data_IF_481049901827
#
_entry.id   IF_481049901827
#
_cell.length_a   1.000
_cell.length_b   1.000
_cell.length_c   1.000
_cell.angle_alpha   90.00
_cell.angle_beta   90.00
_cell.angle_gamma   90.00
#
_symmetry.space_group_name_H-M   'P 1'
#
loop_
_entity.id
_entity.type
_entity.pdbx_description
1 polymer ?
#
# COMPACT_ATOMS: atom_id res chain seq x y z
N UNK A 1 5.96 11.54 -5.13
CA UNK A 1 5.12 12.23 -5.91
C UNK A 1 3.47 11.89 -6.51
N UNK A 2 3.03 11.52 -6.21
CA UNK A 2 1.47 10.83 -7.36
C UNK A 2 0.91 12.11 -7.24
N UNK A 3 1.00 12.25 -8.69
CA UNK A 3 -0.20 13.43 -9.24
C UNK A 3 -1.04 12.52 -9.69
N UNK A 4 -2.35 12.79 -9.56
CA UNK A 4 -3.41 12.75 -10.13
C UNK A 4 -3.43 13.42 -11.58
N UNK A 5 -3.25 12.79 -12.44
CA UNK A 5 -3.58 12.99 -13.63
C UNK A 5 -5.54 13.29 -14.48
N UNK A 6 -6.01 14.27 -13.47
CA UNK A 6 -6.94 14.31 -14.06
C UNK A 6 -7.03 14.49 -15.91
N UNK A 7 -6.57 13.69 -16.83
CA UNK A 7 -6.40 14.12 -18.10
C UNK A 7 -6.14 13.06 -18.84
N UNK A 8 -6.63 12.82 -19.84
CA UNK A 8 -5.98 11.97 -21.21
C UNK A 8 -4.87 12.24 -22.20
N UNK A 9 -3.62 12.76 -21.22
CA UNK A 9 -2.48 12.41 -21.71
C UNK A 9 -2.28 11.47 -22.07
N UNK A 10 -1.60 11.25 -23.66
CA UNK A 10 -1.21 10.05 -23.59
C UNK A 10 -0.01 9.94 -23.44
N UNK A 11 0.51 9.34 -22.57
CA UNK A 11 1.90 9.09 -21.94
C UNK A 11 2.77 8.22 -23.17
N UNK A 12 3.91 8.61 -23.17
CA UNK A 12 5.33 7.91 -24.00
C UNK A 12 5.52 6.83 -23.30
N UNK A 13 6.17 5.73 -23.65
CA UNK A 13 6.42 4.35 -23.45
C UNK A 13 7.17 4.22 -22.50
N UNK A 14 8.42 5.48 -22.63
CA UNK A 14 9.08 5.36 -21.04
C UNK A 14 8.42 5.96 -19.96
N UNK A 15 7.19 7.00 -19.78
CA UNK A 15 6.76 7.14 -19.21
C UNK A 15 6.05 5.60 -18.12
N UNK A 16 5.16 5.62 -19.31
CA UNK A 16 4.49 4.24 -18.79
C UNK A 16 5.31 3.20 -18.33
N UNK A 17 6.78 3.44 -19.00
CA UNK A 17 7.55 1.65 -17.94
C UNK A 17 7.85 2.24 -16.73
N UNK A 18 8.38 3.81 -16.50
CA UNK A 18 8.33 4.37 -15.22
C UNK A 18 7.59 4.14 -14.41
N UNK A 19 6.16 4.90 -14.52
CA UNK A 19 5.32 4.38 -13.46
C UNK A 19 5.03 2.87 -13.59
N UNK A 20 4.94 1.96 -14.20
CA UNK A 20 4.69 0.42 -13.85
C UNK A 20 5.98 0.30 -13.11
N UNK A 21 7.40 0.23 -13.27
CA UNK A 21 8.64 0.26 -12.23
C UNK A 21 8.31 0.78 -11.11
N UNK A 22 7.49 1.67 -10.59
CA UNK A 22 8.00 2.48 -9.57
C UNK A 22 6.80 1.38 -8.55
N UNK A 23 5.96 0.87 -9.12
CA UNK A 23 4.82 -0.02 -8.54
C UNK A 23 5.14 -1.28 -7.20
N UNK A 24 6.18 -1.31 -8.12
CA UNK A 24 6.87 -2.62 -7.17
C UNK A 24 8.39 -2.89 -7.11
N UNK A 25 8.66 -3.46 -6.02
CA UNK A 25 10.32 -3.26 -5.59
C UNK A 25 11.03 -4.28 -6.64
N UNK A 26 10.71 -5.23 -7.49
CA UNK A 26 11.17 -5.74 -7.94
C UNK A 26 10.42 -6.24 -9.84
N UNK A 27 11.39 -6.03 -10.56
CA UNK A 27 10.48 -6.09 -12.44
C UNK A 27 11.45 -7.16 -12.78
N UNK A 28 10.60 -7.97 -13.36
CA UNK A 28 11.04 -9.53 -14.05
C UNK A 28 10.46 -9.37 -15.03
N UNK A 29 10.94 -9.40 -16.52
CA UNK A 29 12.53 -8.88 -16.45
C UNK A 29 12.16 -7.65 -17.63
N UNK A 30 12.73 -6.53 -17.03
CA UNK A 30 12.36 -5.04 -17.27
C UNK A 30 12.53 -4.43 -19.11
N UNK A 31 13.24 -5.58 -19.65
CA UNK A 31 13.53 -5.51 -21.17
C UNK A 31 12.27 -5.46 -21.93
N UNK A 32 11.92 -6.98 -21.19
CA UNK A 32 10.48 -7.77 -21.83
C UNK A 32 9.43 -6.59 -21.94
N UNK A 33 9.36 -5.92 -20.53
CA UNK A 33 8.13 -5.20 -20.06
C UNK A 33 8.08 -3.86 -21.03
N UNK A 34 9.46 -3.09 -21.53
CA UNK A 34 9.97 -2.30 -22.56
C UNK A 34 8.81 -3.18 -23.57
N UNK A 35 9.29 -4.02 -24.04
CA UNK A 35 9.25 -4.78 -25.40
C UNK A 35 7.65 -4.89 -25.18
N UNK A 36 7.11 -5.20 -24.65
CA UNK A 36 5.49 -5.46 -24.37
C UNK A 36 4.77 -3.98 -24.21
N UNK A 37 5.33 -3.00 -24.11
CA UNK A 37 4.21 -1.65 -23.59
C UNK A 37 4.66 -1.35 -25.55
N UNK A 38 6.04 -1.16 -26.01
CA UNK A 38 5.81 -0.68 -27.58
C UNK A 38 4.78 -1.55 -28.67
N UNK A 39 4.74 -3.22 -28.17
CA UNK A 39 4.44 -3.57 -29.30
C UNK A 39 2.75 -3.37 -29.08
N UNK A 40 1.96 -3.44 -27.27
CA UNK A 40 0.64 -3.67 -27.22
C UNK A 40 0.78 -2.36 -26.96
N UNK A 41 -0.40 -1.78 -27.41
CA UNK A 41 -0.60 0.04 -26.43
C UNK A 41 -1.55 -0.61 -25.26
N UNK A 42 -2.32 -1.57 -25.42
CA UNK A 42 -3.23 -1.88 -24.18
C UNK A 42 -3.27 -3.32 -23.59
N UNK A 43 -1.64 -3.41 -23.21
CA UNK A 43 -1.12 -4.67 -22.56
C UNK A 43 -2.55 -5.18 -20.95
N UNK A 44 -2.87 -6.52 -21.02
CA UNK A 44 -3.56 -7.16 -19.98
C UNK A 44 -2.67 -6.73 -18.68
N UNK A 45 -3.18 -6.54 -17.20
CA UNK A 45 -2.56 -7.18 -16.16
C UNK A 45 -3.52 -7.68 -15.46
N UNK A 46 -2.92 -8.87 -14.76
CA UNK A 46 -3.71 -9.82 -13.64
C UNK A 46 -3.03 -9.17 -12.06
N UNK A 47 -3.84 -9.39 -11.30
CA UNK A 47 -3.70 -9.25 -9.93
C UNK A 47 -4.05 -10.41 -9.82
N UNK A 48 -3.24 -11.47 -8.93
CA UNK A 48 -4.01 -12.81 -8.13
C UNK A 48 -3.66 -12.23 -6.33
N UNK A 49 -4.58 -12.54 -5.74
CA UNK A 49 -4.74 -12.69 -4.30
C UNK A 49 -5.45 -14.34 -3.97
N UNK A 50 -4.91 -14.79 -2.68
CA UNK A 50 -5.21 -15.60 -2.15
C UNK A 50 -6.89 -15.34 -1.15
N UNK A 51 -7.91 -16.21 -1.55
CA UNK A 51 -9.23 -15.59 -0.86
C UNK A 51 -9.12 -15.54 0.33
N UNK A 52 -9.07 -14.84 1.23
CA UNK A 52 -9.90 -14.40 2.93
C UNK A 52 -10.80 -14.31 2.77
N UNK A 53 -11.25 -14.92 4.23
CA UNK A 53 -12.88 -14.69 4.78
C UNK A 53 -12.91 -13.05 5.62
N UNK A 54 -11.83 -12.77 5.33
CA UNK A 54 -12.02 -11.18 5.44
C UNK A 54 -10.51 -10.42 4.54
N UNK A 55 -11.40 -9.16 4.10
CA UNK A 55 -10.01 -8.58 3.19
C UNK A 55 -9.20 -7.43 4.13
N UNK A 56 -7.78 -7.92 4.34
CA UNK A 56 -6.89 -7.20 5.19
C UNK A 56 -6.85 -5.66 4.21
N UNK A 57 -5.72 -4.53 4.98
CA UNK A 57 -5.62 -3.47 4.42
C UNK A 57 -4.68 -3.67 3.26
N UNK A 58 -3.66 -4.70 3.27
CA UNK A 58 -2.50 -4.86 2.16
C UNK A 58 -3.62 -5.44 0.95
N UNK A 59 -4.43 -6.35 0.98
CA UNK A 59 -5.78 -6.60 0.05
C UNK A 59 -5.72 -5.53 -0.86
N UNK A 60 -6.32 -4.31 -0.01
CA UNK A 60 -7.18 -3.26 -0.51
C UNK A 60 -6.20 -2.75 -1.08
N UNK A 61 -4.64 -2.48 -0.74
CA UNK A 61 -3.65 -1.50 -1.68
C UNK A 61 -3.53 -2.16 -2.77
N UNK A 62 -3.32 -3.75 -2.73
CA UNK A 62 -2.62 -4.50 -3.80
C UNK A 62 -4.21 -4.19 -4.86
N UNK A 63 -5.24 -4.14 -5.06
CA UNK A 63 -6.56 -4.12 -5.72
C UNK A 63 -6.55 -2.46 -6.19
N UNK A 64 -6.41 -1.59 -5.50
CA UNK A 64 -5.79 -0.29 -5.50
C UNK A 64 -4.84 0.12 -5.95
N UNK A 65 -3.33 -0.18 -6.42
CA UNK A 65 -2.42 -0.29 -7.14
C UNK A 65 -2.82 -0.79 -8.40
N UNK A 66 -3.77 -2.15 -8.47
CA UNK A 66 -4.09 -2.55 -9.85
C UNK A 66 -4.94 -1.70 -10.50
N UNK A 67 -5.74 -1.01 -9.78
CA UNK A 67 -6.71 0.04 -10.48
C UNK A 67 -6.22 1.55 -10.99
N UNK A 68 -5.23 1.59 -9.97
CA UNK A 68 -4.41 2.93 -10.53
C UNK A 68 -3.27 2.78 -12.00
N UNK A 69 -2.74 1.05 -12.39
CA UNK A 69 -2.05 0.80 -13.24
C UNK A 69 -2.97 1.10 -14.15
N UNK A 70 -4.52 0.86 -14.24
CA UNK A 70 -5.45 0.91 -14.96
C UNK A 70 -5.71 1.97 -15.86
N UNK A 71 -5.63 3.14 -15.04
CA UNK A 71 -6.22 4.17 -14.74
C UNK A 71 -4.88 5.44 -15.65
N UNK A 72 -3.82 5.11 -15.55
CA UNK A 72 -2.27 5.47 -15.71
C UNK A 72 -1.64 5.10 -16.70
N UNK A 73 -1.22 3.41 -16.48
CA UNK A 73 -0.56 3.37 -17.81
C UNK A 73 -1.23 2.67 -18.72
N UNK A 74 -2.62 2.49 -19.19
CA UNK A 74 -3.38 2.45 -20.31
C UNK A 74 -3.41 0.92 -20.47
N UNK A 75 -3.16 0.30 -19.10
CA UNK A 75 -3.23 -1.29 -19.20
C UNK A 75 -4.53 -1.61 -18.95
N UNK A 76 -5.04 -2.65 -19.30
CA UNK A 76 -6.21 -3.58 -19.36
C UNK A 76 -6.35 -4.41 -17.76
N UNK A 77 -6.77 -4.36 -16.98
CA UNK A 77 -6.64 -5.06 -15.42
C UNK A 77 -8.25 -5.93 -15.26
N UNK A 78 -7.52 -7.03 -15.22
CA UNK A 78 -8.82 -8.30 -15.06
C UNK A 78 -8.22 -9.06 -13.22
N UNK A 79 -9.35 -8.87 -12.96
CA UNK A 79 -9.27 -9.22 -11.31
C UNK A 79 -9.96 -10.55 -11.11
N UNK A 80 -9.40 -11.59 -11.36
CA UNK A 80 -10.11 -13.33 -11.50
C UNK A 80 -10.12 -13.59 -9.53
N UNK A 81 -11.55 -13.65 -9.64
CA UNK A 81 -11.76 -14.10 -8.44
C UNK A 81 -11.97 -15.85 -8.68
N UNK A 82 -11.00 -16.16 -7.96
CA UNK A 82 -11.15 -17.65 -8.45
C UNK A 82 -10.59 -18.73 -7.37
N UNK A 83 -11.96 -18.49 -6.39
CA UNK A 83 -12.05 -19.63 -5.33
C UNK A 83 -11.45 -21.06 -5.53
N UNK A 84 -10.59 -21.19 -5.73
CA UNK A 84 -10.15 -22.54 -5.45
C UNK A 84 -9.05 -23.42 -6.81
N UNK A 85 -8.41 -22.50 -7.11
CA UNK A 85 -6.89 -22.82 -8.41
C UNK A 85 -5.42 -22.63 -7.67
N UNK A 86 -5.50 -23.52 -6.28
CA UNK A 86 -4.33 -24.44 -6.02
C UNK A 86 -4.32 -25.38 -7.15
N UNK A 87 -3.61 -25.90 -7.91
CA UNK A 87 -3.33 -27.21 -8.77
C UNK A 87 -4.46 -26.83 -9.89
N UNK A 88 -3.90 -27.26 -10.71
CA UNK A 88 -4.23 -27.46 -12.25
C UNK A 88 -4.18 -26.26 -13.22
N UNK A 89 -3.45 -25.56 -13.67
CA UNK A 89 -3.40 -24.82 -15.04
C UNK A 89 -2.17 -25.41 -15.51
N UNK A 90 -2.55 -26.20 -17.50
CA UNK A 90 -1.53 -26.73 -17.73
C UNK A 90 -0.40 -25.69 -17.94
N UNK A 91 0.78 -26.73 -17.39
CA UNK A 91 2.66 -26.37 -18.21
C UNK A 91 2.62 -26.03 -19.25
N UNK A 92 2.62 -24.72 -19.40
CA UNK A 92 2.99 -23.91 -20.75
C UNK A 92 1.87 -22.36 -20.89
N UNK A 93 0.89 -21.90 -19.87
CA UNK A 93 0.63 -20.85 -20.12
C UNK A 93 1.49 -19.73 -19.31
N UNK A 94 2.12 -19.94 -18.83
CA UNK A 94 3.15 -19.52 -17.87
C UNK A 94 3.97 -18.26 -18.94
N UNK A 95 4.48 -18.25 -19.80
CA UNK A 95 5.73 -17.90 -20.73
C UNK A 95 5.25 -17.15 -21.63
N UNK A 96 3.89 -17.52 -22.57
CA UNK A 96 3.49 -16.68 -23.70
C UNK A 96 3.37 -15.64 -23.78
N UNK A 97 2.63 -15.31 -22.72
CA UNK A 97 1.04 -13.93 -22.83
C UNK A 97 0.97 -13.02 -21.89
N UNK A 98 1.63 -13.80 -20.20
CA UNK A 98 1.32 -13.09 -19.25
C UNK A 98 2.80 -11.70 -18.61
N UNK A 99 2.95 -11.05 -18.82
CA UNK A 99 3.50 -10.04 -17.72
C UNK A 99 2.28 -10.37 -16.37
N UNK A 100 2.53 -11.25 -15.82
CA UNK A 100 2.45 -11.45 -14.31
C UNK A 100 3.18 -10.45 -14.41
N UNK A 101 2.46 -9.11 -13.30
CA UNK A 101 2.87 -8.16 -12.44
C UNK A 101 3.00 -9.32 -11.34
N UNK A 102 4.26 -9.82 -11.08
CA UNK A 102 5.11 -10.28 -10.45
C UNK A 102 5.33 -9.34 -9.03
N UNK A 103 5.12 -8.05 -9.26
CA UNK A 103 5.03 -6.72 -8.94
C UNK A 103 4.23 -6.86 -7.59
N UNK A 104 3.78 -7.61 -7.40
CA UNK A 104 2.73 -7.61 -6.09
C UNK A 104 3.11 -8.98 -4.98
N UNK A 105 4.16 -9.47 -5.16
CA UNK A 105 4.32 -10.73 -4.25
C UNK A 105 5.63 -9.91 -3.99
N UNK A 106 5.90 -8.55 -4.03
CA UNK A 106 7.00 -7.96 -3.33
C UNK A 106 6.38 -6.35 -2.85
N UNK A 107 5.20 -6.01 -2.54
CA UNK A 107 4.97 -5.20 -2.09
C UNK A 107 5.18 -5.71 -0.41
N UNK A 108 6.38 -5.46 0.08
CA UNK A 108 7.02 -5.92 1.25
C UNK A 108 5.28 -6.15 1.75
N UNK A 109 5.12 -7.47 3.08
CA UNK A 109 4.25 -7.74 3.56
C UNK A 109 3.98 -6.63 4.74
N UNK A 110 3.09 -5.95 4.66
CA UNK A 110 3.02 -5.43 5.86
C UNK A 110 3.59 -5.70 7.49
N UNK A 111 4.11 -4.91 7.78
CA UNK A 111 4.26 -6.19 9.62
C UNK A 111 3.25 -6.23 10.08
N UNK A 112 3.02 -6.97 10.97
CA UNK A 112 1.89 -6.93 11.86
C UNK A 112 2.24 -5.42 12.67
N UNK A 113 0.89 -5.44 13.29
CA UNK A 113 0.66 -4.14 14.15
C UNK A 113 1.54 -4.49 15.52
N UNK A 114 1.02 -6.07 16.05
CA UNK A 114 1.52 -6.17 17.10
C UNK A 114 2.84 -7.01 17.68
N UNK A 115 3.51 -6.25 18.63
CA UNK A 115 4.53 -7.52 19.01
C UNK A 115 4.56 -8.43 19.96
N UNK A 116 5.77 -9.19 20.09
CA UNK A 116 5.79 -9.57 21.63
C UNK A 116 5.63 -8.94 22.67
N UNK A 117 5.19 -8.88 23.96
CA UNK A 117 4.49 -9.93 24.40
C UNK A 117 2.89 -9.87 24.10
N UNK A 118 2.38 -8.67 23.26
CA UNK A 118 1.24 -8.60 23.21
C UNK A 118 0.51 -9.48 21.62
N UNK A 119 1.54 -9.64 20.71
CA UNK A 119 0.94 -10.82 19.77
C UNK A 119 1.46 -12.34 19.97
N UNK A 120 0.52 -12.96 21.18
CA UNK A 120 0.30 -14.72 21.59
C UNK A 120 -1.02 -15.09 20.66
N UNK A 121 -1.73 -14.58 19.82
CA UNK A 121 -2.56 -15.51 18.98
C UNK A 121 -2.51 -14.74 17.25
N UNK A 122 -1.81 -15.88 16.63
CA UNK A 122 -2.31 -15.45 14.53
C UNK A 122 -3.30 -15.24 14.64
N UNK A 123 -4.46 -15.42 15.13
CA UNK A 123 -5.76 -15.10 14.87
C UNK A 123 -6.19 -13.86 15.54
N UNK A 124 -5.37 -12.93 16.52
CA UNK A 124 -5.94 -11.71 16.51
C UNK A 124 -6.48 -10.88 15.77
N UNK A 125 -7.71 -10.52 15.62
CA UNK A 125 -7.87 -9.41 14.64
C UNK A 125 -7.25 -7.93 14.54
N UNK A 126 -6.25 -7.57 15.66
CA UNK A 126 -5.76 -6.26 16.20
C UNK A 126 -4.28 -6.66 15.58
N UNK A 127 -3.93 -7.44 15.10
CA UNK A 127 -2.76 -7.69 14.68
C UNK A 127 -2.46 -6.85 12.97
N UNK A 128 -3.88 -6.88 12.71
CA UNK A 128 -3.60 -5.84 11.36
C UNK A 128 -5.30 -5.20 11.10
N UNK A 129 -4.99 -3.72 9.88
CA UNK A 129 -6.80 -3.81 10.00
C UNK A 129 -7.11 -4.43 8.72
N UNK A 130 -8.29 -4.47 8.59
CA UNK A 130 -9.36 -5.25 7.70
C UNK A 130 -10.52 -3.63 7.32
N UNK A 131 -10.83 -4.14 6.17
CA UNK A 131 -11.65 -3.18 4.87
C UNK A 131 -12.67 -2.91 5.63
N UNK A 132 -13.15 -3.66 6.61
CA UNK A 132 -14.56 -3.64 6.92
C UNK A 132 -14.68 -3.23 8.59
N UNK A 133 -13.17 -2.46 9.44
CA UNK A 133 -13.05 -2.03 10.31
C UNK A 133 -13.90 -0.53 10.61
N UNK A 134 -14.56 -0.38 11.56
CA UNK A 134 -15.42 1.06 11.68
C UNK A 134 -13.96 1.40 12.65
N UNK A 135 -14.03 2.70 12.48
CA UNK A 135 -13.17 4.20 13.14
C UNK A 135 -12.97 4.09 14.21
N UNK A 136 -13.73 3.02 15.29
CA UNK A 136 -13.37 2.86 16.84
C UNK A 136 -12.22 1.76 16.38
N UNK A 137 -12.54 1.13 16.11
CA UNK A 137 -12.00 -0.29 15.55
C UNK A 137 -10.40 -0.04 15.30
N UNK A 138 -10.53 0.73 14.18
CA UNK A 138 -9.07 0.97 13.42
C UNK A 138 -8.07 1.85 14.48
N UNK A 139 -8.83 2.79 15.29
CA UNK A 139 -8.05 3.51 16.27
C UNK A 139 -7.97 2.88 17.05
N UNK A 140 -8.43 1.69 17.74
CA UNK A 140 -8.36 0.77 19.38
C UNK A 140 -6.90 -0.12 18.40
N UNK A 141 -7.28 -0.65 17.37
CA UNK A 141 -5.80 -1.11 17.04
C UNK A 141 -4.56 -0.48 17.12
N UNK A 142 -4.67 0.33 16.07
CA UNK A 142 -3.81 1.36 15.83
C UNK A 142 -2.92 1.97 17.66
N UNK A 143 -3.88 1.94 18.28
CA UNK A 143 -3.52 2.09 19.29
C UNK A 143 -2.79 1.19 20.55
N UNK A 144 -2.85 0.06 20.20
CA UNK A 144 -2.36 -1.01 20.33
C UNK A 144 -0.45 -1.42 19.61
N UNK A 145 -0.84 -0.84 18.20
CA UNK A 145 0.23 -0.91 17.80
C UNK A 145 1.53 -1.02 18.33
N UNK A 146 2.65 -1.70 17.46
CA UNK A 146 4.31 -1.35 18.32
C UNK A 146 4.64 -0.10 17.68
N UNK A 147 5.08 0.69 18.96
CA UNK A 147 5.31 2.48 18.33
C UNK A 147 6.82 2.57 19.32
N UNK A 148 7.82 2.49 18.84
CA UNK A 148 8.93 2.90 20.25
C UNK A 148 9.21 3.52 19.70
N UNK A 149 9.24 4.90 20.59
CA UNK A 149 9.62 6.10 20.64
C UNK A 149 11.77 6.11 20.10
N UNK A 150 11.13 6.34 19.37
CA UNK A 150 12.50 7.00 18.36
C UNK A 150 13.53 6.15 17.53
N UNK A 151 13.04 4.83 17.30
CA UNK A 151 13.35 3.58 16.61
C UNK A 151 12.62 3.43 15.88
N UNK A 152 12.79 3.90 14.33
CA UNK A 152 12.39 3.66 13.08
C UNK A 152 12.69 1.84 12.65
N UNK A 153 13.32 1.10 12.78
CA UNK A 153 13.63 0.18 12.19
C UNK A 153 12.91 -0.76 12.95
N UNK A 154 12.34 -1.38 12.06
CA UNK A 154 11.00 -2.65 12.67
C UNK A 154 9.59 -1.70 13.41
N UNK A 155 9.36 -0.53 12.89
CA UNK A 155 8.32 -0.03 13.42
C UNK A 155 7.25 0.33 12.58
N UNK A 156 5.81 -0.59 13.19
CA UNK A 156 5.02 -1.17 11.87
C UNK A 156 4.22 0.03 11.80
N UNK A 157 3.65 1.18 12.56
CA UNK A 157 3.26 2.30 12.53
C UNK A 157 4.02 3.02 11.09
N UNK A 158 5.20 3.08 11.23
CA UNK A 158 6.12 3.77 10.27
C UNK A 158 6.01 3.14 8.81
N UNK A 159 6.75 1.98 8.77
CA UNK A 159 5.64 1.18 7.57
C UNK A 159 4.67 1.10 6.57
N UNK A 160 4.03 1.46 7.79
CA UNK A 160 1.99 1.38 6.86
C UNK A 160 2.20 2.79 6.83
N UNK A 161 2.92 4.02 7.46
CA UNK A 161 2.80 5.03 6.78
C UNK A 161 3.50 5.36 5.29
N UNK A 162 4.69 4.56 5.29
CA UNK A 162 5.39 4.31 4.03
C UNK A 162 5.29 4.03 3.10
N UNK A 163 4.08 2.82 2.89
CA UNK A 163 3.89 1.92 2.26
C UNK A 163 2.01 2.26 1.79
N UNK A 164 1.25 2.80 2.60
CA UNK A 164 0.25 2.73 2.23
C UNK A 164 -0.33 4.43 2.30
N UNK A 165 -0.32 5.35 3.54
CA UNK A 165 -0.69 6.55 3.17
C UNK A 165 0.21 7.43 2.40
N UNK A 166 1.84 7.81 2.10
CA UNK A 166 2.20 8.44 1.91
C UNK A 166 1.48 7.70 0.35
N UNK A 167 1.81 6.80 -0.32
CA UNK A 167 1.07 6.21 -1.74
C UNK A 167 -0.08 6.87 -1.76
N UNK A 168 -1.18 6.83 -1.09
CA UNK A 168 -2.58 6.84 -1.27
C UNK A 168 -2.58 8.51 -1.44
N UNK A 169 -2.13 9.40 -0.41
CA UNK A 169 -2.03 11.06 -0.02
C UNK A 169 -1.03 11.51 -0.68
N UNK A 170 -0.11 11.47 -0.95
CA UNK A 170 0.94 12.02 -1.02
C UNK A 170 1.99 12.86 -0.30
N UNK A 171 1.63 13.07 0.85
CA UNK A 171 1.81 13.54 2.53
C UNK A 171 1.27 12.87 3.32
N UNK A 172 1.74 13.02 4.14
CA UNK A 172 1.75 12.56 5.54
C UNK A 172 1.62 13.77 6.52
N UNK A 173 0.03 13.94 7.77
CA UNK A 173 0.20 15.59 8.36
C UNK A 173 -0.17 14.85 9.77
N UNK A 174 1.09 15.35 10.44
CA UNK A 174 0.69 15.24 12.14
C UNK A 174 0.52 16.50 12.47
N UNK A 175 -0.57 16.56 13.82
CA UNK A 175 -0.74 17.02 14.60
C UNK A 175 -0.28 17.25 15.83
N UNK A 176 0.45 18.12 16.29
CA UNK A 176 0.92 18.06 17.42
C UNK A 176 0.29 18.76 18.36
N UNK A 177 -0.43 18.40 19.66
CA UNK A 177 -0.79 19.38 20.56
C UNK A 177 0.37 20.20 21.90
N UNK A 178 0.88 21.44 21.31
CA UNK A 178 2.06 22.10 21.77
C UNK A 178 0.73 23.03 22.93
N UNK A 179 0.94 22.91 24.18
CA UNK A 179 0.03 23.56 25.05
C UNK A 179 -1.03 24.16 24.76
N UNK A 180 -1.41 25.59 24.27
CA UNK A 180 -2.56 25.89 23.50
C UNK A 180 -2.93 26.16 21.91
N UNK A 181 -1.61 25.74 21.38
CA UNK A 181 -1.71 25.56 19.90
C UNK A 181 -1.44 24.05 19.54
N UNK A 182 -2.14 23.92 18.17
CA UNK A 182 -1.80 22.63 17.00
C UNK A 182 -0.73 22.95 16.33
N UNK A 183 0.21 22.46 16.11
CA UNK A 183 1.30 23.06 15.22
C UNK A 183 1.15 21.88 14.10
N UNK A 184 0.94 21.86 13.10
CA UNK A 184 0.83 20.66 11.91
C UNK A 184 1.79 20.76 11.28
N UNK A 185 2.44 19.49 11.10
CA UNK A 185 3.93 19.44 10.39
C UNK A 185 2.99 17.89 9.48
N UNK A 186 3.95 18.52 8.08
CA UNK A 186 3.54 17.87 7.11
C UNK A 186 4.78 17.10 6.41
N UNK A 187 4.54 16.04 6.28
CA UNK A 187 5.83 14.92 5.60
C UNK A 187 5.29 14.92 3.62
N UNK A 188 6.64 15.33 3.16
CA UNK A 188 6.23 13.96 1.61
C UNK A 188 6.88 13.15 1.35
N UNK A 189 8.00 13.03 2.07
CA UNK A 189 9.13 11.94 1.85
C UNK A 189 8.98 11.14 3.68
N UNK A 190 9.17 9.69 3.20
CA UNK A 190 9.38 8.57 4.71
C UNK A 190 10.44 9.34 5.41
N UNK A 191 11.66 9.49 4.89
CA UNK A 191 13.02 9.80 5.09
C UNK A 191 13.13 10.77 6.16
N UNK A 192 12.32 11.86 5.75
CA UNK A 192 12.32 13.28 6.13
C UNK A 192 11.44 12.98 7.86
N UNK A 193 9.98 12.31 7.62
CA UNK A 193 9.53 11.53 8.79
C UNK A 193 10.77 11.01 9.72
N UNK A 194 10.95 10.07 9.02
CA UNK A 194 12.30 9.02 10.02
C UNK A 194 13.35 9.74 11.02
N UNK A 195 13.48 10.86 10.11
CA UNK A 195 14.53 11.83 10.91
C UNK A 195 14.29 12.64 11.89
N UNK A 196 12.73 12.88 11.97
CA UNK A 196 12.13 13.78 12.98
C UNK A 196 12.08 12.72 13.91
N UNK A 197 11.44 11.32 13.69
CA UNK A 197 11.77 10.89 14.53
C UNK A 197 11.98 10.13 15.88
N UNK A 198 13.18 9.56 14.74
CA UNK A 198 14.45 9.47 15.72
C UNK A 198 15.13 10.01 16.54
N UNK A 199 14.88 11.44 16.24
CA UNK A 199 15.53 12.86 16.94
C UNK A 199 14.52 13.52 18.16
N UNK A 200 13.55 12.37 18.48
CA UNK A 200 12.57 12.87 18.90
C UNK A 200 11.57 13.95 18.98
N UNK A 201 11.43 14.60 17.62
CA UNK A 201 10.48 15.88 17.19
C UNK A 201 9.24 15.24 16.88
N UNK A 202 8.52 14.03 17.52
CA UNK A 202 7.84 13.86 16.94
C UNK A 202 7.64 12.62 18.00
N UNK A 203 5.99 12.57 18.52
CA UNK A 203 6.03 11.47 20.07
C UNK A 203 5.22 10.17 18.97
N UNK A 204 4.95 8.88 19.28
CA UNK A 204 4.38 7.61 19.11
C UNK A 204 3.31 7.95 19.35
N UNK A 205 2.78 9.17 20.33
CA UNK A 205 1.12 9.07 20.14
C UNK A 205 0.92 9.73 19.22
N UNK A 206 1.32 10.78 18.96
CA UNK A 206 0.98 11.79 17.52
C UNK A 206 1.19 10.65 16.29
N UNK A 207 1.83 10.27 16.16
CA UNK A 207 2.29 9.10 14.56
C UNK A 207 1.30 8.19 14.94
N UNK A 208 0.61 7.35 15.88
CA UNK A 208 -0.60 6.87 15.90
C UNK A 208 -2.02 7.10 15.90
N UNK A 209 -2.27 8.43 16.09
CA UNK A 209 -3.13 9.28 15.92
C UNK A 209 -3.04 9.65 14.55
N UNK A 210 -2.09 10.15 13.80
CA UNK A 210 -2.32 10.88 12.53
C UNK A 210 -2.25 9.58 11.26
N UNK A 211 -1.51 8.84 11.90
CA UNK A 211 -2.19 6.95 11.35
C UNK A 211 -3.51 6.45 11.09
N UNK A 212 -3.98 6.47 12.39
CA UNK A 212 -5.50 5.77 12.08
C UNK A 212 -6.49 6.64 11.86
N UNK A 213 -6.46 8.60 11.61
CA UNK A 213 -7.11 9.31 10.83
C UNK A 213 -7.08 8.92 9.45
N UNK A 214 -5.47 9.12 9.26
CA UNK A 214 -5.05 8.39 7.74
C UNK A 214 -5.75 7.78 7.08
N UNK A 215 -5.74 6.27 7.53
CA UNK A 215 -6.38 4.85 7.44
C UNK A 215 -7.66 5.13 7.33
N UNK A 216 -8.35 5.84 8.34
CA UNK A 216 -9.97 5.65 8.04
C UNK A 216 -10.14 6.58 7.03
N UNK A 217 -9.74 7.90 6.67
CA UNK A 217 -9.49 8.69 5.86
C UNK A 217 -10.06 7.51 4.15
N UNK A 218 -8.92 6.68 4.17
CA UNK A 218 -8.71 5.75 3.28
C UNK A 218 -10.24 4.75 3.08
N UNK A 219 -10.36 4.17 4.58
CA UNK A 219 -11.55 3.75 4.54
C UNK A 219 -12.57 4.03 4.04
N UNK A 220 -13.25 5.38 4.19
CA UNK A 220 -14.21 5.85 4.17
C UNK A 220 -14.58 5.98 3.12
N UNK A 221 -13.80 6.13 2.26
CA UNK A 221 -13.52 6.53 -0.06
C UNK A 221 -13.81 5.20 -0.31
N UNK A 222 -13.22 3.60 0.27
CA UNK A 222 -13.58 2.23 -0.30
C UNK A 222 -14.43 1.90 -0.02
N UNK A 223 -15.47 2.38 1.24
CA UNK A 223 -16.74 1.86 1.74
C UNK A 223 -17.84 2.09 0.64
N UNK A 224 -17.42 3.57 0.29
CA UNK A 224 -18.39 4.58 -0.43
C UNK A 224 -18.48 4.28 -1.87
N UNK A 225 -17.99 2.93 -2.65
CA UNK A 225 -18.26 2.46 -3.59
C UNK A 225 -18.73 1.16 -3.91
#
# INVERSE_FOLDING_TARGET
MFICYRGTMKMTCDERFAVLRSIGEECIYEDELCLLLKKKPNPVCYVWFEPSPEMNIEQILCVYVAIWARKIACCRVNLPLHAGCCYIMPEGWFLYNFFIISLLNNVGMLPNLLEDPEFQDERDPGRTIFMLDEEDNVNEKISFAFCPPKVAACNPCLEYIKSVILPWFGKFEVVQKEGNGSNNKTFLSIEELIVNYENGNLDPTDIKLALGKGINDILEVTVAF
#
